data_IF_030908070747
#
_entry.id   IF_030908070747
#
_cell.length_a   1.000
_cell.length_b   1.000
_cell.length_c   1.000
_cell.angle_alpha   90.00
_cell.angle_beta   90.00
_cell.angle_gamma   90.00
#
_symmetry.space_group_name_H-M   'P 1'
#
loop_
_entity.id
_entity.type
_entity.pdbx_description
1 polymer ?
#
# COMPACT_ATOMS: atom_id res chain seq x y z
N UNK A 1 -9.17 -17.71 -5.59
CA UNK A 1 -8.65 -17.90 -6.50
C UNK A 1 -7.14 -17.17 -6.78
N UNK A 2 -5.92 -18.03 -7.04
CA UNK A 2 -5.22 -17.08 -7.74
C UNK A 2 -4.26 -17.13 -9.20
N UNK A 3 -4.73 -15.95 -9.15
CA UNK A 3 -4.15 -16.13 -10.86
C UNK A 3 -2.89 -15.52 -11.38
N UNK A 4 -1.64 -15.84 -11.88
CA UNK A 4 -0.40 -15.66 -12.45
C UNK A 4 -0.62 -15.49 -13.53
N UNK A 5 -0.07 -14.04 -14.03
CA UNK A 5 -0.03 -13.88 -15.70
C UNK A 5 1.42 -13.00 -15.91
N UNK A 6 1.73 -13.25 -17.52
CA UNK A 6 3.07 -13.09 -17.43
C UNK A 6 2.73 -12.13 -18.35
N UNK A 7 3.23 -10.75 -18.90
CA UNK A 7 2.93 -9.72 -19.91
C UNK A 7 3.76 -9.63 -20.51
N UNK A 8 4.03 -9.48 -21.96
CA UNK A 8 5.22 -8.60 -23.20
C UNK A 8 5.66 -7.85 -22.69
N UNK A 9 4.82 -6.76 -21.84
CA UNK A 9 5.74 -5.37 -21.56
C UNK A 9 5.33 -5.15 -20.30
N UNK A 10 5.62 -3.93 -19.89
CA UNK A 10 5.38 -3.97 -18.36
C UNK A 10 4.21 -2.84 -18.68
N UNK A 11 3.69 -2.62 -17.47
CA UNK A 11 2.04 -2.12 -17.64
C UNK A 11 2.36 -1.74 -15.86
N UNK A 12 1.25 -0.78 -15.86
CA UNK A 12 1.00 -0.43 -14.53
C UNK A 12 -1.05 -0.55 -14.66
N UNK A 13 -1.80 -1.89 -13.46
CA UNK A 13 -2.54 -2.34 -13.58
C UNK A 13 -3.62 -1.04 -13.29
N UNK A 14 -3.18 -0.43 -12.68
CA UNK A 14 -4.31 0.47 -11.95
C UNK A 14 -4.23 1.91 -12.01
N UNK A 15 -3.35 2.27 -13.05
CA UNK A 15 -2.85 3.34 -13.34
C UNK A 15 -2.75 4.01 -14.84
N UNK A 16 -2.40 5.04 -14.67
CA UNK A 16 -2.41 6.09 -16.29
C UNK A 16 -0.97 6.22 -17.12
N UNK A 17 0.18 6.43 -16.46
CA UNK A 17 1.60 6.07 -16.43
C UNK A 17 1.92 5.10 -17.66
N UNK A 18 1.58 4.12 -17.43
CA UNK A 18 1.98 2.62 -18.38
C UNK A 18 0.53 2.23 -18.49
N UNK A 19 -0.23 2.84 -19.02
CA UNK A 19 -1.60 2.77 -19.89
C UNK A 19 -1.85 1.51 -20.29
N UNK A 20 -2.86 0.60 -20.27
CA UNK A 20 -3.00 -0.51 -20.59
C UNK A 20 -5.05 -0.34 -20.83
N UNK A 21 -5.13 -1.25 -21.35
CA UNK A 21 -6.63 -1.63 -21.77
C UNK A 21 -7.45 -3.33 -21.28
N UNK A 22 -6.37 -3.79 -20.09
CA UNK A 22 -6.62 -4.91 -19.44
C UNK A 22 -7.72 -4.91 -19.02
N UNK A 23 -8.17 -6.53 -19.04
CA UNK A 23 -9.73 -6.80 -18.48
C UNK A 23 -9.21 -8.09 -17.64
N UNK A 24 -9.93 -8.66 -17.09
CA UNK A 24 -9.71 -10.18 -16.62
C UNK A 24 -11.56 -10.24 -16.47
N UNK A 25 -11.76 -11.34 -17.25
CA UNK A 25 -12.91 -11.84 -17.69
C UNK A 25 -13.07 -13.37 -16.83
N UNK A 26 -13.79 -13.58 -15.96
CA UNK A 26 -14.28 -14.72 -15.04
C UNK A 26 -15.91 -15.23 -14.93
N UNK A 27 -15.90 -16.24 -15.69
CA UNK A 27 -16.98 -17.01 -15.70
C UNK A 27 -16.76 -17.97 -14.38
N UNK A 28 -17.60 -17.90 -13.73
CA UNK A 28 -17.77 -18.13 -12.19
C UNK A 28 -18.12 -19.43 -12.11
N UNK A 29 -18.90 -19.84 -13.03
CA UNK A 29 -19.65 -21.48 -13.00
C UNK A 29 -19.19 -22.54 -14.15
N UNK A 30 -18.44 -21.98 -14.74
CA UNK A 30 -18.00 -22.92 -16.44
C UNK A 30 -19.40 -23.06 -17.09
N UNK A 31 -20.36 -22.35 -17.20
CA UNK A 31 -21.72 -22.30 -17.86
C UNK A 31 -21.89 -21.13 -19.03
N UNK A 32 -21.99 -21.18 -20.60
CA UNK A 32 -22.61 -20.48 -21.21
C UNK A 32 -23.37 -19.49 -21.24
N UNK A 33 -24.34 -19.91 -20.54
CA UNK A 33 -25.76 -19.29 -21.01
C UNK A 33 -25.92 -18.80 -19.67
N UNK A 34 -24.96 -18.33 -18.31
CA UNK A 34 -24.72 -17.51 -17.36
C UNK A 34 -24.23 -16.19 -17.64
N UNK A 35 -24.29 -15.34 -17.12
CA UNK A 35 -23.60 -14.08 -17.46
C UNK A 35 -23.40 -13.52 -18.89
N UNK A 36 -22.74 -12.53 -19.14
CA UNK A 36 -22.79 -12.13 -21.00
C UNK A 36 -21.50 -12.67 -21.62
N UNK A 37 -21.98 -13.32 -23.09
CA UNK A 37 -20.87 -12.93 -24.00
C UNK A 37 -20.31 -12.01 -23.88
N UNK A 38 -18.91 -11.67 -23.40
CA UNK A 38 -18.08 -10.27 -23.95
C UNK A 38 -17.58 -10.40 -24.79
N UNK A 39 -17.79 -9.41 -25.93
CA UNK A 39 -16.59 -9.41 -27.20
C UNK A 39 -16.83 -10.56 -27.78
N UNK A 40 -17.90 -11.10 -27.90
CA UNK A 40 -17.90 -12.47 -28.67
C UNK A 40 -16.87 -13.75 -28.41
N UNK A 41 -16.65 -13.83 -27.10
CA UNK A 41 -15.50 -14.30 -26.85
C UNK A 41 -15.49 -15.51 -26.67
N UNK A 42 -16.70 -16.35 -26.71
CA UNK A 42 -17.42 -17.15 -25.84
C UNK A 42 -17.26 -17.68 -24.67
N UNK A 43 -17.50 -17.03 -23.44
CA UNK A 43 -17.85 -17.05 -22.45
C UNK A 43 -18.78 -16.48 -21.84
N UNK A 44 -19.22 -17.32 -20.83
CA UNK A 44 -20.47 -16.77 -19.80
C UNK A 44 -19.77 -16.19 -18.93
N UNK A 45 -19.74 -14.76 -19.13
CA UNK A 45 -18.89 -13.71 -18.22
C UNK A 45 -19.29 -13.23 -17.47
N UNK A 46 -19.50 -13.87 -15.67
CA UNK A 46 -20.42 -13.32 -14.84
C UNK A 46 -19.73 -11.74 -14.01
N UNK A 47 -18.62 -11.91 -14.24
CA UNK A 47 -17.42 -10.78 -13.66
C UNK A 47 -16.24 -10.31 -14.52
N UNK A 48 -16.45 -9.34 -14.68
CA UNK A 48 -15.67 -8.55 -15.58
C UNK A 48 -14.80 -7.53 -14.66
N UNK A 49 -13.22 -7.68 -14.88
CA UNK A 49 -12.50 -6.89 -13.65
C UNK A 49 -11.81 -5.83 -14.53
N UNK A 50 -11.99 -4.78 -14.90
CA UNK A 50 -11.79 -3.44 -15.14
C UNK A 50 -10.59 -2.56 -14.53
N UNK A 51 -9.15 -3.57 -15.08
CA UNK A 51 -8.00 -3.06 -13.59
C UNK A 51 -7.43 -1.21 -14.02
N UNK A 52 -7.74 -1.26 -15.07
CA UNK A 52 -7.07 0.14 -15.30
C UNK A 52 -8.14 1.33 -14.66
N UNK A 53 -9.63 1.18 -14.57
CA UNK A 53 -10.81 1.72 -13.90
C UNK A 53 -11.12 1.75 -12.55
N UNK A 54 -10.46 0.97 -11.71
CA UNK A 54 -10.73 0.16 -11.02
C UNK A 54 -11.62 -0.23 -10.38
N UNK A 55 -12.61 -1.22 -11.29
CA UNK A 55 -13.97 -1.54 -11.50
C UNK A 55 -14.21 -3.01 -12.02
N UNK A 56 -14.97 -3.61 -10.92
CA UNK A 56 -15.23 -4.87 -11.26
C UNK A 56 -17.18 -4.42 -11.82
N UNK A 57 -17.57 -5.36 -12.60
CA UNK A 57 -19.34 -5.14 -13.53
C UNK A 57 -19.31 -6.78 -13.20
N UNK A 58 -20.57 -6.79 -12.42
CA UNK A 58 -20.84 -7.81 -12.46
C UNK A 58 -22.25 -8.01 -13.33
N UNK A 59 -22.36 -9.38 -14.14
CA UNK A 59 -23.35 -9.57 -14.66
C UNK A 59 -24.58 -10.65 -14.32
N UNK A 60 -23.71 -11.44 -13.46
CA UNK A 60 -24.89 -12.96 -12.37
C UNK A 60 -25.65 -11.59 -12.16
N UNK A 61 -27.10 -12.21 -11.63
CA UNK A 61 -28.18 -11.22 -11.46
C UNK A 61 -28.93 -10.08 -11.66
N UNK A 62 -27.96 -9.78 -12.72
CA UNK A 62 -28.29 -8.14 -13.60
C UNK A 62 -27.19 -7.27 -13.44
N UNK A 63 -26.78 -6.56 -14.50
CA UNK A 63 -25.62 -5.68 -14.24
C UNK A 63 -25.57 -4.75 -13.04
N UNK A 64 -24.54 -4.68 -12.54
CA UNK A 64 -23.84 -4.18 -11.11
C UNK A 64 -22.37 -3.85 -11.37
N UNK A 65 -22.36 -2.01 -10.84
CA UNK A 65 -20.85 -1.98 -10.65
C UNK A 65 -20.53 -1.93 -9.29
N UNK A 66 -19.16 -2.70 -9.31
CA UNK A 66 -18.67 -2.86 -7.82
C UNK A 66 -17.04 -2.60 -7.59
N UNK A 67 -16.62 -2.19 -6.52
CA UNK A 67 -14.80 -1.92 -6.29
C UNK A 67 -14.32 -3.30 -6.17
N UNK A 68 -12.79 -2.97 -6.35
CA UNK A 68 -11.98 -4.18 -6.12
C UNK A 68 -11.89 -4.69 -4.81
N UNK A 69 -12.90 -3.69 -3.67
CA UNK A 69 -12.42 -4.25 -2.23
C UNK A 69 -13.80 -5.11 -2.13
N UNK A 70 -14.67 -4.91 -2.80
CA UNK A 70 -16.11 -5.89 -3.00
C UNK A 70 -15.88 -7.25 -3.64
N UNK A 71 -15.16 -7.14 -4.38
CA UNK A 71 -15.22 -8.49 -4.64
C UNK A 71 -13.44 -9.25 -4.02
N UNK A 72 -12.71 -8.60 -3.20
CA UNK A 72 -11.77 -8.90 -2.41
C UNK A 72 -10.58 -9.29 -3.22
N UNK A 73 -10.52 -8.79 -4.62
CA UNK A 73 -9.45 -8.69 -5.18
C UNK A 73 -8.45 -8.06 -4.65
N UNK A 74 -6.47 -8.75 -4.94
CA UNK A 74 -5.66 -8.88 -3.95
C UNK A 74 -4.42 -8.81 -5.31
N UNK A 75 -3.37 -7.84 -5.32
CA UNK A 75 -3.03 -7.63 -6.95
C UNK A 75 -1.30 -7.46 -6.11
N UNK A 76 -0.44 -8.27 -6.57
CA UNK A 76 1.35 -8.01 -6.42
C UNK A 76 2.31 -8.11 -7.97
N UNK A 77 2.79 -7.65 -8.03
CA UNK A 77 3.12 -6.00 -7.32
C UNK A 77 2.29 -4.72 -7.70
N UNK A 78 1.82 -3.98 -6.78
CA UNK A 78 1.20 -2.81 -6.76
C UNK A 78 1.35 -2.15 -7.71
N UNK A 79 1.98 -1.91 -8.58
CA UNK A 79 2.56 -0.56 -9.54
C UNK A 79 2.59 -1.21 -10.66
N UNK A 80 3.85 -1.15 -11.02
CA UNK A 80 3.86 -2.03 -12.40
C UNK A 80 4.52 -3.23 -12.40
N UNK A 81 4.97 -3.76 -13.63
CA UNK A 81 5.48 -5.24 -13.72
C UNK A 81 4.92 -5.80 -14.72
N UNK A 82 5.99 -7.00 -15.43
CA UNK A 82 6.03 -7.89 -16.70
C UNK A 82 5.04 -9.06 -15.94
N UNK A 83 4.87 -9.17 -14.96
CA UNK A 83 4.38 -10.23 -14.24
C UNK A 83 3.70 -10.32 -13.08
N UNK A 84 2.43 -10.60 -13.05
CA UNK A 84 1.90 -10.16 -11.74
C UNK A 84 0.96 -11.69 -11.25
N UNK A 85 0.54 -11.43 -10.06
CA UNK A 85 0.01 -12.44 -9.48
C UNK A 85 -1.64 -12.07 -8.80
N UNK A 86 -2.68 -12.33 -9.02
CA UNK A 86 -3.97 -11.59 -8.62
C UNK A 86 -4.96 -12.78 -7.71
N UNK A 87 -4.88 -12.18 -6.74
CA UNK A 87 -5.53 -13.08 -5.60
C UNK A 87 -7.15 -13.10 -5.65
N UNK A 88 -8.16 -13.37 -5.89
CA UNK A 88 -9.62 -13.43 -5.66
C UNK A 88 -9.75 -13.99 -4.85
N UNK A 89 -10.82 -13.28 -3.44
CA UNK A 89 -11.51 -13.84 -2.46
C UNK A 89 -12.83 -14.28 -3.03
N UNK A 90 -12.93 -16.34 -2.80
CA UNK A 90 -14.20 -16.82 -3.51
C UNK A 90 -15.55 -16.80 -3.30
N UNK A 91 -15.78 -16.10 -1.90
CA UNK A 91 -17.11 -15.71 -1.57
C UNK A 91 -17.44 -14.22 -1.77
N UNK A 92 -16.76 -13.23 -2.12
CA UNK A 92 -16.60 -12.15 -2.59
C UNK A 92 -17.08 -12.03 -3.59
N UNK A 93 -16.61 -13.13 -4.79
CA UNK A 93 -16.73 -13.05 -6.31
C UNK A 93 -17.97 -13.94 -6.10
N UNK A 94 -18.40 -14.84 -5.37
CA UNK A 94 -19.55 -15.89 -5.46
C UNK A 94 -19.28 -16.84 -6.47
N UNK A 95 -18.30 -17.47 -6.20
CA UNK A 95 -17.91 -18.54 -6.62
C UNK A 95 -18.44 -19.43 -6.30
N UNK A 96 -19.56 -20.13 -6.88
CA UNK A 96 -20.35 -21.33 -6.52
C UNK A 96 -20.42 -22.66 -7.70
N UNK A 97 -20.03 -22.69 -8.88
CA UNK A 97 -19.46 -23.35 -9.36
C UNK A 97 -18.89 -24.30 -9.24
N UNK A 98 -18.25 -25.70 -9.53
CA UNK A 98 -17.39 -26.22 -9.42
C UNK A 98 -16.15 -26.60 -10.49
N UNK A 99 -16.19 -25.64 -11.29
CA UNK A 99 -15.52 -25.05 -11.92
C UNK A 99 -15.43 -23.57 -12.41
N UNK A 100 -14.47 -22.96 -12.91
CA UNK A 100 -14.74 -21.17 -13.84
C UNK A 100 -13.64 -21.59 -14.77
N UNK A 101 -13.81 -20.17 -15.09
CA UNK A 101 -12.89 -20.30 -16.44
C UNK A 101 -12.47 -18.63 -16.53
N UNK A 102 -11.19 -18.59 -16.52
CA UNK A 102 -10.54 -17.10 -16.70
C UNK A 102 -10.17 -16.76 -17.69
N UNK A 103 -9.86 -15.47 -18.53
CA UNK A 103 -9.84 -15.10 -19.78
C UNK A 103 -9.19 -14.23 -19.45
N UNK A 104 -8.07 -13.57 -19.84
CA UNK A 104 -7.68 -11.88 -19.86
C UNK A 104 -7.82 -11.45 -21.26
N UNK A 105 -8.42 -10.45 -20.97
CA UNK A 105 -8.83 -9.47 -22.25
C UNK A 105 -7.95 -8.26 -22.04
N UNK A 106 -7.19 -7.69 -23.66
CA UNK A 106 -7.19 -6.80 -24.18
C UNK A 106 -7.84 -6.00 -24.78
N UNK A 107 -8.62 -4.72 -24.67
CA UNK A 107 -9.49 -4.00 -25.25
C UNK A 107 -8.84 -3.35 -26.27
N UNK A 108 -7.39 -3.11 -25.99
CA UNK A 108 -6.90 -2.19 -27.17
C UNK A 108 -7.01 -2.99 -28.33
N UNK A 109 -6.55 -3.93 -28.38
CA UNK A 109 -5.97 -5.04 -29.69
C UNK A 109 -7.97 -5.89 -29.93
N UNK A 110 -8.38 -6.17 -29.05
CA UNK A 110 -9.92 -6.89 -28.74
C UNK A 110 -9.29 -8.41 -28.66
N UNK A 111 -8.09 -9.18 -28.40
CA UNK A 111 -7.42 -10.21 -28.01
C UNK A 111 -7.87 -11.05 -26.80
N UNK A 112 -8.24 -11.73 -26.31
CA UNK A 112 -8.99 -12.94 -25.80
C UNK A 112 -7.56 -13.73 -25.45
N UNK A 113 -7.21 -14.34 -24.18
CA UNK A 113 -6.13 -15.06 -23.98
C UNK A 113 -5.96 -15.94 -22.45
N UNK A 114 -6.12 -17.12 -22.52
CA UNK A 114 -6.18 -18.12 -23.47
C UNK A 114 -7.39 -18.33 -24.48
N UNK A 115 -7.37 -18.26 -25.80
CA UNK A 115 -8.74 -18.71 -26.31
C UNK A 115 -9.67 -19.81 -25.48
N UNK A 116 -10.72 -19.48 -25.55
CA UNK A 116 -11.62 -20.45 -24.84
C UNK A 116 -11.65 -20.40 -22.95
N UNK A 117 -11.17 -19.46 -22.50
CA UNK A 117 -10.23 -19.26 -21.45
C UNK A 117 -10.06 -20.43 -20.64
N UNK A 118 -8.97 -20.12 -19.27
CA UNK A 118 -8.38 -21.37 -18.94
C UNK A 118 -9.03 -21.93 -17.76
N UNK A 119 -9.15 -23.16 -17.87
CA UNK A 119 -10.53 -23.30 -17.06
C UNK A 119 -9.37 -24.12 -15.74
N UNK A 120 -10.40 -24.07 -14.59
CA UNK A 120 -9.82 -23.99 -13.33
C UNK A 120 -11.05 -25.28 -12.77
N UNK A 121 -10.62 -25.84 -12.28
CA UNK A 121 -11.64 -26.62 -11.41
C UNK A 121 -11.31 -26.61 -9.80
N UNK A 122 -12.70 -26.33 -9.34
CA UNK A 122 -12.78 -25.42 -7.88
C UNK A 122 -12.68 -26.55 -7.49
N UNK A 123 -11.65 -25.89 -5.87
CA UNK A 123 -10.79 -27.41 -4.87
C UNK A 123 -11.42 -26.61 -3.88
N UNK A 124 -11.96 -27.35 -2.66
CA UNK A 124 -12.16 -27.59 -0.99
C UNK A 124 -10.84 -27.71 -0.55
N UNK A 125 -9.90 -28.21 -0.91
CA UNK A 125 -8.47 -28.43 -0.91
C UNK A 125 -7.86 -27.44 -0.46
N UNK A 126 -7.84 -26.66 1.05
CA UNK A 126 -7.35 -25.41 1.47
C UNK A 126 -5.71 -25.42 1.73
N UNK A 127 -5.01 -25.31 1.02
CA UNK A 127 -3.70 -25.34 1.77
C UNK A 127 -3.87 -24.66 2.99
N UNK A 128 -2.92 -25.57 3.97
CA UNK A 128 -2.98 -25.51 5.43
C UNK A 128 -2.44 -23.94 5.78
N UNK A 129 -3.30 -22.73 6.02
CA UNK A 129 -2.44 -21.87 6.62
C UNK A 129 -1.75 -22.06 7.82
N UNK A 130 -0.76 -21.44 7.27
CA UNK A 130 0.24 -21.32 8.68
C UNK A 130 0.37 -20.02 9.07
N UNK A 131 -0.36 -19.53 10.66
CA UNK A 131 -0.07 -18.10 11.10
C UNK A 131 1.15 -17.73 10.87
N UNK A 132 1.13 -16.53 10.45
CA UNK A 132 2.59 -15.80 10.40
C UNK A 132 2.35 -14.70 11.70
N UNK A 133 3.14 -14.99 12.48
CA UNK A 133 3.42 -13.96 13.89
C UNK A 133 3.74 -12.72 13.82
N UNK A 134 3.39 -11.54 14.52
CA UNK A 134 3.67 -10.20 14.48
C UNK A 134 4.90 -10.13 14.87
N UNK A 135 5.22 -11.10 15.98
CA UNK A 135 6.27 -11.17 16.94
C UNK A 135 7.32 -10.23 16.41
N UNK A 136 8.08 -9.94 17.05
CA UNK A 136 9.53 -9.03 16.61
C UNK A 136 10.36 -10.34 16.36
N UNK A 137 11.39 -10.53 15.00
CA UNK A 137 12.60 -11.47 15.20
C UNK A 137 13.52 -10.80 15.60
N UNK A 138 14.28 -12.33 15.71
CA UNK A 138 15.25 -11.97 16.98
C UNK A 138 16.01 -10.98 15.62
N UNK A 139 17.07 -10.27 16.57
CA UNK A 139 18.36 -9.75 15.82
C UNK A 139 17.79 -8.19 15.25
N UNK A 140 16.32 -8.07 15.34
CA UNK A 140 15.31 -6.80 14.74
C UNK A 140 16.05 -5.66 15.99
N UNK A 141 16.62 -4.67 15.10
CA UNK A 141 17.33 -3.48 15.81
C UNK A 141 16.34 -2.34 15.79
N UNK A 142 15.80 -2.17 15.06
CA UNK A 142 14.50 -1.13 15.35
C UNK A 142 13.25 -1.30 14.06
N UNK A 143 11.80 -1.37 14.63
CA UNK A 143 10.95 -1.33 13.90
C UNK A 143 10.16 -0.20 13.37
N UNK A 144 9.71 -0.37 12.52
CA UNK A 144 9.41 1.04 11.66
C UNK A 144 8.23 1.52 11.03
N UNK A 145 7.42 2.14 11.40
CA UNK A 145 5.98 2.18 11.12
C UNK A 145 5.57 3.41 10.06
N UNK A 146 5.03 3.40 8.82
CA UNK A 146 4.06 4.68 8.23
C UNK A 146 2.46 4.44 8.24
N UNK A 147 2.22 5.22 8.87
CA UNK A 147 0.61 5.47 8.56
C UNK A 147 0.16 6.88 8.64
N UNK A 148 -0.83 6.79 7.58
CA UNK A 148 -1.93 7.93 7.43
C UNK A 148 -2.87 7.87 8.08
N UNK A 149 -3.12 8.48 9.31
CA UNK A 149 -3.89 8.65 9.90
C UNK A 149 -5.61 8.90 9.48
N UNK A 150 -5.89 9.51 7.87
CA UNK A 150 -6.82 10.19 7.68
C UNK A 150 -7.36 11.35 8.58
N UNK A 151 -7.05 11.80 9.17
CA UNK A 151 -7.76 12.69 9.74
C UNK A 151 -8.39 12.36 11.22
N UNK A 152 -8.03 11.35 11.92
CA UNK A 152 -8.80 10.62 12.54
C UNK A 152 -8.28 10.48 14.01
N UNK A 153 -7.31 11.08 14.15
CA UNK A 153 -7.03 10.49 15.59
C UNK A 153 -6.74 11.22 16.64
N UNK A 154 -7.94 12.08 16.53
CA UNK A 154 -8.71 12.62 17.81
C UNK A 154 -10.43 11.39 17.74
N UNK A 155 -10.26 10.35 16.95
CA UNK A 155 -11.95 9.78 17.09
C UNK A 155 -11.71 8.96 17.66
N UNK A 156 -12.29 8.58 18.72
CA UNK A 156 -11.99 7.50 19.86
C UNK A 156 -12.28 6.04 19.18
N UNK A 157 -13.89 5.93 18.08
CA UNK A 157 -13.80 4.82 17.30
C UNK A 157 -12.41 4.25 17.06
N UNK A 158 -11.99 5.65 16.14
CA UNK A 158 -10.55 5.12 15.31
C UNK A 158 -9.51 4.45 16.59
N UNK A 159 -9.12 5.45 17.88
CA UNK A 159 -8.39 5.02 18.75
C UNK A 159 -8.10 3.80 19.22
N UNK A 160 -9.25 3.37 19.44
CA UNK A 160 -9.07 2.26 19.89
C UNK A 160 -9.29 0.99 18.77
N UNK A 161 -9.01 1.55 17.79
CA UNK A 161 -8.67 0.11 16.87
C UNK A 161 -6.81 0.18 16.33
N UNK A 162 -6.40 1.88 16.58
CA UNK A 162 -5.17 2.14 16.49
C UNK A 162 -4.25 1.99 17.42
N UNK A 163 -5.24 1.96 18.51
CA UNK A 163 -4.16 1.03 19.75
C UNK A 163 -3.90 -0.56 19.68
N UNK A 164 -4.98 -0.96 19.66
CA UNK A 164 -4.24 -2.48 19.07
C UNK A 164 -3.83 -2.69 17.94
N UNK A 165 -3.48 -2.08 17.15
CA UNK A 165 -2.67 -2.48 15.78
C UNK A 165 -1.78 -2.02 16.59
N UNK A 166 -0.91 -0.60 17.01
CA UNK A 166 0.27 -0.45 17.42
C UNK A 166 0.88 -1.34 18.58
N UNK A 167 0.06 -1.49 19.56
CA UNK A 167 0.20 -2.39 20.36
C UNK A 167 0.84 -3.94 20.08
N UNK A 168 -0.09 -4.66 18.83
CA UNK A 168 0.70 -5.66 18.05
C UNK A 168 1.68 -5.41 17.54
N UNK A 169 2.08 -4.49 17.11
CA UNK A 169 3.24 -3.82 15.99
C UNK A 169 4.37 -3.84 16.91
N UNK A 170 4.18 -3.22 17.82
CA UNK A 170 5.32 -2.50 18.89
C UNK A 170 5.87 -1.60 18.08
N UNK A 171 6.07 -0.57 17.24
CA UNK A 171 6.82 -0.12 16.96
C UNK A 171 8.10 0.62 17.65
N UNK A 172 9.39 0.82 16.89
CA UNK A 172 9.83 1.59 17.84
C UNK A 172 10.35 3.40 17.11
N UNK A 173 10.06 3.56 16.21
CA UNK A 173 9.69 4.94 15.13
C UNK A 173 8.51 4.56 14.57
N UNK A 174 7.22 5.78 14.32
CA UNK A 174 6.45 6.13 13.31
C UNK A 174 6.41 7.38 12.80
N UNK A 175 6.10 6.85 11.41
CA UNK A 175 5.90 8.07 10.44
C UNK A 175 4.30 8.27 10.17
N UNK A 176 3.97 9.54 10.64
CA UNK A 176 2.53 10.17 10.42
C UNK A 176 2.51 10.84 9.39
N UNK A 177 1.18 10.67 9.08
CA UNK A 177 0.30 11.50 7.85
C UNK A 177 -1.19 11.97 7.82
N UNK A 178 -1.73 12.78 7.60
CA UNK A 178 -2.35 13.62 7.34
C UNK A 178 -3.25 13.75 9.36
N UNK A 179 -2.55 14.18 9.72
CA UNK A 179 -2.29 14.78 11.44
C UNK A 179 -1.98 16.18 11.24
N UNK A 180 -2.94 17.09 10.49
CA UNK A 180 -2.73 18.50 10.62
C UNK A 180 -3.28 19.22 11.73
N UNK A 181 -4.47 18.68 12.52
CA UNK A 181 -5.39 19.29 13.27
C UNK A 181 -4.91 18.54 14.81
N UNK A 182 -3.70 18.19 14.96
CA UNK A 182 -3.30 17.37 15.93
C UNK A 182 -1.82 17.85 16.38
N UNK A 183 -1.22 17.93 17.79
CA UNK A 183 -0.24 18.81 18.16
C UNK A 183 0.61 17.15 19.11
N UNK A 184 1.77 17.62 18.54
CA UNK A 184 3.23 16.30 19.34
C UNK A 184 2.86 15.88 20.47
N UNK A 185 1.89 16.64 21.61
CA UNK A 185 2.19 16.68 23.01
C UNK A 185 0.23 16.08 22.86
N UNK A 186 -0.18 15.81 22.32
CA UNK A 186 -1.11 14.94 21.88
C UNK A 186 -1.24 13.55 21.77
N UNK A 187 -0.90 13.24 20.56
CA UNK A 187 0.12 12.20 19.91
C UNK A 187 0.79 11.26 20.85
N UNK A 188 2.12 11.76 21.57
CA UNK A 188 3.20 12.03 22.91
C UNK A 188 2.27 10.98 23.90
N UNK A 189 0.74 11.59 24.22
CA UNK A 189 0.19 11.61 25.65
C UNK A 189 -0.42 9.95 24.86
N UNK A 190 -1.16 9.95 23.54
CA UNK A 190 -1.71 8.33 23.24
C UNK A 190 -0.63 7.67 23.22
N UNK A 191 0.28 7.51 22.57
CA UNK A 191 1.21 6.55 22.72
C UNK A 191 2.11 6.39 24.15
N UNK A 192 2.25 7.21 24.62
CA UNK A 192 2.24 6.98 26.51
C UNK A 192 1.67 6.36 27.06
N UNK A 193 0.28 6.12 26.51
CA UNK A 193 -1.15 5.17 27.30
C UNK A 193 -0.84 4.45 26.36
N UNK A 194 -0.64 4.33 25.04
CA UNK A 194 -1.19 2.50 24.41
C UNK A 194 -0.12 1.82 24.07
N UNK A 195 1.43 2.40 24.16
CA UNK A 195 2.66 1.94 24.04
C UNK A 195 3.54 2.54 25.58
N UNK A 196 3.64 2.23 26.59
CA UNK A 196 4.39 2.82 27.51
C UNK A 196 5.77 2.24 27.92
N UNK A 197 6.60 2.97 27.69
CA UNK A 197 7.97 2.96 27.95
C UNK A 197 8.43 2.74 29.71
N UNK A 198 9.78 2.23 29.78
CA UNK A 198 10.38 1.97 30.60
C UNK A 198 10.80 3.31 31.74
N UNK A 199 11.13 2.73 32.85
CA UNK A 199 11.45 4.04 34.21
C UNK A 199 10.20 5.30 33.14
N UNK A 200 8.90 5.03 33.01
CA UNK A 200 8.17 6.39 32.99
C UNK A 200 8.68 7.42 31.74
N UNK A 201 9.49 6.71 30.89
CA UNK A 201 10.13 7.33 29.73
C UNK A 201 8.85 7.92 29.09
N UNK A 202 9.06 8.85 28.11
CA UNK A 202 7.85 9.42 27.13
C UNK A 202 7.99 9.60 25.90
N UNK A 203 7.19 8.62 25.05
CA UNK A 203 7.57 9.30 23.60
C UNK A 203 7.96 10.65 23.00
N UNK A 204 8.95 10.85 21.95
CA UNK A 204 9.58 11.96 21.53
C UNK A 204 8.74 12.17 20.19
N UNK A 205 8.21 13.26 19.88
CA UNK A 205 6.83 13.39 18.76
C UNK A 205 7.60 14.95 18.61
N UNK A 206 7.59 15.31 17.07
CA UNK A 206 7.76 16.27 15.80
C UNK A 206 6.96 16.38 15.18
N UNK A 207 6.85 17.66 14.70
CA UNK A 207 5.79 17.80 13.95
C UNK A 207 6.44 18.82 12.76
N UNK A 208 6.40 18.66 11.15
CA UNK A 208 5.90 19.64 9.97
C UNK A 208 5.13 20.91 10.66
N UNK A 209 5.07 21.51 9.56
CA UNK A 209 4.30 22.73 9.57
C UNK A 209 3.08 22.51 8.90
N UNK A 210 2.90 21.72 8.63
CA UNK A 210 1.45 21.71 7.98
C UNK A 210 1.20 20.33 8.33
N UNK A 211 1.09 18.20 7.91
CA UNK A 211 0.48 17.48 8.11
C UNK A 211 1.24 16.30 8.64
N UNK A 212 2.46 16.51 9.04
CA UNK A 212 3.16 14.94 8.90
C UNK A 212 4.05 15.12 10.12
N UNK A 213 3.83 13.79 11.31
CA UNK A 213 4.89 14.00 12.20
C UNK A 213 5.92 12.67 12.25
N UNK A 214 6.86 12.82 13.30
CA UNK A 214 7.39 11.87 13.50
C UNK A 214 7.13 11.61 14.83
N UNK A 215 7.01 10.27 15.43
CA UNK A 215 7.40 10.00 16.54
C UNK A 215 8.11 8.47 16.95
N UNK A 216 8.77 8.31 17.81
CA UNK A 216 10.15 7.76 18.44
C UNK A 216 10.19 7.56 20.07
N UNK A 217 10.30 6.07 20.29
CA UNK A 217 11.04 6.15 21.50
C UNK A 217 12.13 7.10 21.77
N UNK A 218 12.84 6.82 20.95
CA UNK A 218 14.54 7.72 21.40
C UNK A 218 14.73 8.82 21.07
N UNK A 219 15.80 9.86 21.21
CA UNK A 219 15.91 10.80 21.05
C UNK A 219 15.30 11.57 19.86
N UNK A 220 14.77 12.84 19.22
CA UNK A 220 14.77 13.21 18.57
C UNK A 220 15.89 13.99 18.12
N UNK A 221 16.50 14.47 17.22
CA UNK A 221 17.80 15.04 16.77
C UNK A 221 17.85 16.36 16.30
N UNK A 222 16.88 16.45 15.21
CA UNK A 222 16.72 17.80 14.17
C UNK A 222 15.78 16.54 13.15
N UNK A 223 14.87 18.06 12.57
CA UNK A 223 14.08 17.86 11.40
C UNK A 223 13.99 18.92 10.79
N UNK A 224 13.66 18.50 9.21
CA UNK A 224 13.99 19.21 8.39
C UNK A 224 12.42 19.73 7.44
N UNK A 225 11.66 20.55 8.01
CA UNK A 225 10.40 21.34 7.45
C UNK A 225 10.24 21.57 6.25
N UNK A 226 11.61 22.30 5.80
CA UNK A 226 11.72 22.80 4.79
C UNK A 226 11.43 21.58 3.20
N UNK A 227 11.01 20.70 3.20
CA UNK A 227 11.21 19.74 2.36
C UNK A 227 9.90 19.40 2.08
N UNK A 228 9.38 19.83 0.66
CA UNK A 228 7.44 20.13 0.69
C UNK A 228 7.23 18.12 0.67
N UNK A 229 5.90 18.66 1.81
CA UNK A 229 5.14 17.46 1.76
C UNK A 229 6.02 15.91 1.71
N UNK A 230 7.16 16.34 2.60
CA UNK A 230 8.25 15.37 3.21
C UNK A 230 8.88 15.89 4.39
N UNK A 231 8.81 14.95 5.57
CA UNK A 231 9.32 15.41 6.73
C UNK A 231 10.51 14.69 7.32
N UNK A 232 11.87 14.66 6.96
CA UNK A 232 12.73 14.22 7.27
C UNK A 232 13.45 14.60 8.56
N UNK A 233 13.93 13.31 9.65
CA UNK A 233 14.25 13.78 10.94
C UNK A 233 15.33 13.03 11.40
N UNK A 234 15.91 13.28 11.70
CA UNK A 234 17.08 12.63 12.07
C UNK A 234 17.07 12.04 13.74
N UNK A 235 16.81 10.70 14.11
CA UNK A 235 16.49 10.15 15.32
C UNK A 235 18.04 9.52 16.18
N UNK A 236 17.87 9.53 17.26
CA UNK A 236 18.86 8.36 17.98
C UNK A 236 18.39 7.15 17.30
N UNK A 237 19.54 6.42 16.42
CA UNK A 237 19.99 5.02 16.18
C UNK A 237 19.97 4.22 17.11
N UNK A 238 19.75 3.08 16.89
CA UNK A 238 20.44 2.05 17.47
C UNK A 238 21.45 2.16 17.72
N UNK A 239 22.11 1.47 19.22
CA UNK A 239 22.95 1.66 20.40
C UNK A 239 24.40 1.10 19.20
N UNK A 240 24.05 -0.31 18.34
CA UNK A 240 24.36 -0.98 17.70
C UNK A 240 25.25 -0.34 16.25
N UNK A 241 24.44 0.59 15.86
CA UNK A 241 25.04 1.76 14.70
C UNK A 241 25.84 2.36 15.14
N UNK A 242 25.80 2.90 15.91
CA UNK A 242 27.25 4.40 16.58
C UNK A 242 26.91 5.35 15.34
N UNK A 243 25.57 5.66 15.06
CA UNK A 243 25.15 6.56 13.77
C UNK A 243 23.72 6.97 14.42
N UNK A 244 23.02 8.09 13.72
CA UNK A 244 21.57 8.59 14.00
C UNK A 244 21.15 7.65 13.04
N UNK A 245 19.70 7.78 12.93
CA UNK A 245 18.71 7.35 11.99
C UNK A 245 17.92 8.56 11.29
N UNK A 246 18.14 8.89 9.86
CA UNK A 246 17.09 9.57 9.15
C UNK A 246 15.90 8.50 8.58
N UNK A 247 14.83 9.03 9.37
CA UNK A 247 13.38 9.04 8.48
C UNK A 247 12.54 10.12 8.02
N UNK A 248 12.18 9.65 6.59
CA UNK A 248 11.28 10.66 6.34
C UNK A 248 9.59 9.66 6.18
N UNK A 249 9.11 11.00 6.92
CA UNK A 249 7.48 10.50 7.02
C UNK A 249 7.14 11.64 5.57
N UNK A 250 6.17 10.97 4.80
CA UNK A 250 5.97 11.53 3.54
C UNK A 250 4.61 11.83 3.46
N UNK A 251 4.00 12.68 2.43
CA UNK A 251 2.49 12.34 1.92
C UNK A 251 2.40 12.77 1.20
N UNK A 252 2.69 12.49 -0.15
CA UNK A 252 3.18 12.85 -1.84
C UNK A 252 2.13 13.66 -1.76
N UNK A 253 1.52 14.64 -2.93
CA UNK A 253 0.50 14.62 -4.03
C UNK A 253 -0.19 13.61 -3.99
N UNK A 254 -1.63 13.48 -3.88
CA UNK A 254 -2.95 12.54 -3.75
C UNK A 254 -2.98 12.40 -5.44
N UNK A 255 -4.06 11.14 -5.59
CA UNK A 255 -4.35 11.08 -6.93
C UNK A 255 -4.86 12.43 -8.18
N UNK A 256 -4.61 12.10 -8.99
CA UNK A 256 -5.27 12.68 -10.06
C UNK A 256 -5.03 13.26 -11.19
N UNK A 257 -4.60 12.32 -12.40
CA UNK A 257 -4.54 12.96 -13.77
C UNK A 257 -2.71 13.01 -13.86
N UNK A 258 -2.38 14.42 -15.04
CA UNK A 258 -1.08 14.00 -15.15
C UNK A 258 -0.05 15.17 -14.39
N UNK A 259 -1.09 16.81 -13.93
CA UNK A 259 -0.93 17.12 -13.65
C UNK A 259 -0.41 16.73 -11.77
N UNK A 260 -0.85 15.89 -11.35
CA UNK A 260 -0.82 15.51 -10.08
C UNK A 260 0.34 14.75 -10.35
N UNK A 261 0.43 14.13 -10.86
CA UNK A 261 1.83 13.22 -11.81
C UNK A 261 2.75 13.60 -11.51
N UNK A 262 3.30 15.00 -12.23
CA UNK A 262 4.04 16.21 -12.27
C UNK A 262 4.31 16.59 -11.70
N UNK A 263 3.02 16.91 -9.88
CA UNK A 263 3.34 17.15 -8.61
C UNK A 263 4.52 16.34 -7.70
N UNK A 264 3.63 14.86 -8.15
CA UNK A 264 4.71 13.76 -7.31
C UNK A 264 6.34 13.42 -7.63
N UNK A 265 6.20 13.38 -9.02
CA UNK A 265 7.72 13.37 -9.49
C UNK A 265 8.61 15.12 -9.43
N UNK A 266 7.68 16.09 -8.93
CA UNK A 266 8.73 17.34 -8.70
C UNK A 266 8.98 17.09 -6.85
N UNK A 267 7.89 16.74 -6.26
CA UNK A 267 8.35 16.47 -4.88
C UNK A 267 9.22 15.21 -4.75
N UNK A 268 8.82 14.07 -5.02
CA UNK A 268 10.56 13.50 -4.79
C UNK A 268 11.48 13.74 -5.74
N UNK A 269 11.83 14.39 -6.91
CA UNK A 269 12.66 15.39 -7.07
C UNK A 269 13.81 16.09 -6.24
N UNK A 270 12.88 16.72 -5.10
CA UNK A 270 13.14 17.59 -4.27
C UNK A 270 13.71 17.25 -3.12
N UNK A 271 12.95 15.86 -2.56
CA UNK A 271 13.24 14.79 -1.41
C UNK A 271 15.12 14.15 -1.99
N UNK A 272 14.83 13.84 -3.34
CA UNK A 272 16.24 13.22 -3.94
C UNK A 272 17.72 13.83 -3.79
N UNK A 273 16.61 15.50 -4.21
CA UNK A 273 17.90 16.38 -4.08
C UNK A 273 18.33 16.57 -2.52
N UNK A 274 17.85 16.35 -1.62
CA UNK A 274 17.70 16.94 -0.69
C UNK A 274 18.80 16.22 0.28
N UNK A 275 17.95 14.54 -0.44
CA UNK A 275 19.09 13.36 0.37
C UNK A 275 20.56 13.47 0.12
N UNK A 276 20.30 13.88 -1.62
CA UNK A 276 21.97 13.81 -2.16
C UNK A 276 22.89 15.13 -1.47
N UNK A 277 22.35 15.80 -1.00
CA UNK A 277 23.16 16.88 -0.73
C UNK A 277 23.55 16.80 1.20
N UNK A 278 22.88 16.09 1.54
CA UNK A 278 22.70 15.33 2.89
C UNK A 278 23.84 14.38 2.91
N UNK A 279 24.03 13.60 1.59
CA UNK A 279 24.87 12.56 1.91
C UNK A 279 26.35 12.85 1.64
N UNK A 280 26.33 14.24 0.64
CA UNK A 280 27.20 15.09 -0.05
C UNK A 280 28.03 15.72 1.38
N UNK A 281 27.18 16.08 2.35
CA UNK A 281 27.67 17.01 3.41
C UNK A 281 27.49 18.64 2.96
N UNK A 282 26.60 18.58 1.72
CA UNK A 282 26.12 19.88 1.15
C UNK A 282 25.23 20.61 1.55
N UNK A 283 24.67 21.43 1.43
CA UNK A 283 23.48 22.57 0.98
C UNK A 283 23.14 22.56 2.70
N UNK A 284 22.30 22.84 3.36
CA UNK A 284 22.02 23.43 4.55
C UNK A 284 20.75 22.19 5.55
N UNK A 285 20.88 20.73 5.04
CA UNK A 285 20.35 19.99 5.41
C UNK A 285 21.61 19.20 6.36
N UNK A 286 21.51 17.94 7.12
CA UNK A 286 22.14 17.47 7.52
C UNK A 286 23.45 16.84 6.77
N UNK A 287 24.33 16.77 7.63
CA UNK A 287 25.51 16.00 7.20
C UNK A 287 25.32 14.70 8.14
N UNK A 288 25.04 13.71 7.13
CA UNK A 288 25.15 12.09 7.04
C UNK A 288 26.42 11.34 7.59
N UNK A 289 26.89 11.30 8.19
CA UNK A 289 27.51 9.84 8.18
C UNK A 289 28.03 8.89 7.46
N UNK A 290 28.74 8.23 6.91
CA UNK A 290 28.63 7.23 6.35
C UNK A 290 28.00 5.86 7.01
N UNK A 291 26.98 4.87 6.23
CA UNK A 291 26.64 3.97 6.97
C UNK A 291 25.46 4.29 8.01
N UNK A 292 24.93 5.81 7.31
CA UNK A 292 23.72 5.81 8.24
C UNK A 292 22.40 5.41 7.99
N UNK A 293 21.46 4.58 8.90
CA UNK A 293 20.58 4.63 8.01
C UNK A 293 19.37 5.18 7.73
N UNK A 294 19.18 5.29 6.87
CA UNK A 294 17.99 6.01 5.66
C UNK A 294 16.55 5.32 5.66
N UNK A 295 15.14 5.94 6.37
CA UNK A 295 14.25 4.98 5.82
C UNK A 295 13.11 6.25 5.39
N UNK A 296 12.26 5.78 4.08
CA UNK A 296 11.28 6.78 3.29
C UNK A 296 10.01 5.76 3.22
N UNK A 297 8.90 6.61 3.91
CA UNK A 297 8.09 5.71 3.60
C UNK A 297 6.83 7.16 3.45
#
# INVERSE_FOLDING_TARGET
MFVHVILADEVGLDEEVLPNDLKVLLDLDDDLETGVDYADLGLGVDLLIDLPNRQAIRYSGGTGAESLNDIGLHVSPTYSSTEFELAFHRESTEIDGPSIRVMWYDGATGEGFPNGGAFHAVSEALSPWQPQGLERPAETLNRVAFWNMNNRMDQSGAQASMERILQALDPDIIGFSEVSDESPGFVAGLLNQWLPLENDASWNVIKDDYDLMVASKGAILEGFDEVYRQFPVLVEGHPGWGVPLLITSSHLKCCGGSSSEAQRQSEADEYMAFLRDAIAGDGDGPNLAANTPIIYG
#
